data_IF_123862529810
#
_entry.id   IF_123862529810
#
_cell.length_a   1.000
_cell.length_b   1.000
_cell.length_c   1.000
_cell.angle_alpha   90.00
_cell.angle_beta   90.00
_cell.angle_gamma   90.00
#
_symmetry.space_group_name_H-M   'P 1'
#
loop_
_entity.id
_entity.type
_entity.pdbx_description
1 polymer ?
#
# COMPACT_ATOMS: atom_id res chain seq x y z
N UNK A 1 -21.23 -32.53 6.32
CA UNK A 1 -21.56 -31.83 6.06
C UNK A 1 -20.14 -30.73 5.46
N UNK A 2 -19.21 -31.14 4.54
CA UNK A 2 -18.22 -30.14 4.29
C UNK A 2 -18.30 -28.74 3.89
N UNK A 3 -17.54 -28.16 4.61
CA UNK A 3 -17.77 -26.64 5.10
C UNK A 3 -17.22 -25.89 3.61
N UNK A 4 -18.24 -25.02 3.54
CA UNK A 4 -17.43 -24.28 2.04
C UNK A 4 -16.77 -23.08 1.81
N UNK A 5 -16.39 -23.60 3.13
CA UNK A 5 -14.73 -21.72 3.41
C UNK A 5 -13.31 -22.20 2.52
N UNK A 6 -13.62 -23.77 2.11
CA UNK A 6 -12.35 -24.50 1.67
C UNK A 6 -11.86 -24.27 0.30
N UNK A 7 -12.71 -23.49 -0.50
CA UNK A 7 -12.69 -23.16 -1.65
C UNK A 7 -12.60 -22.04 -2.36
N UNK A 8 -11.37 -20.95 -1.75
CA UNK A 8 -11.12 -19.53 -2.25
C UNK A 8 -9.76 -20.08 -2.79
N UNK A 9 -9.44 -20.17 -3.65
CA UNK A 9 -8.15 -20.16 -4.77
C UNK A 9 -8.17 -19.05 -5.30
N UNK A 10 -7.39 -18.19 -4.34
CA UNK A 10 -7.21 -16.87 -5.00
C UNK A 10 -5.85 -16.92 -6.41
N UNK A 11 -6.63 -16.84 -7.44
CA UNK A 11 -6.07 -16.80 -9.14
C UNK A 11 -4.61 -15.72 -8.39
N UNK A 12 -3.59 -16.78 -8.86
CA UNK A 12 -2.17 -15.70 -8.65
C UNK A 12 -2.02 -14.59 -9.54
N UNK A 13 -2.32 -14.09 -10.37
CA UNK A 13 -2.82 -13.30 -11.71
C UNK A 13 -3.58 -13.08 -12.09
N UNK A 14 -4.14 -11.75 -11.42
CA UNK A 14 -5.37 -11.18 -12.21
C UNK A 14 -5.07 -9.63 -13.48
N UNK A 15 -5.15 -10.82 -15.00
CA UNK A 15 -4.86 -10.02 -16.12
C UNK A 15 -6.09 -9.02 -16.52
N UNK A 16 -5.67 -7.71 -15.51
CA UNK A 16 -6.52 -6.62 -15.87
C UNK A 16 -5.20 -5.95 -17.42
N UNK A 17 -6.02 -5.62 -18.25
CA UNK A 17 -5.54 -5.44 -19.34
C UNK A 17 -4.00 -4.60 -19.66
N UNK A 18 -2.84 -4.46 -20.22
CA UNK A 18 -1.44 -3.73 -20.39
C UNK A 18 -0.89 -3.80 -18.95
N UNK A 19 -1.26 -3.95 -17.72
CA UNK A 19 -0.45 -3.61 -16.43
C UNK A 19 -0.63 -5.26 -15.62
N UNK A 20 0.67 -5.76 -15.82
CA UNK A 20 0.31 -7.12 -14.89
C UNK A 20 0.07 -6.48 -13.42
N UNK A 21 -0.40 -6.91 -11.99
CA UNK A 21 -0.68 -7.17 -11.20
C UNK A 21 0.07 -8.46 -10.79
N UNK A 22 1.20 -8.53 -9.68
CA UNK A 22 1.38 -9.67 -9.47
C UNK A 22 0.71 -10.03 -7.97
N UNK A 23 -0.07 -10.42 -7.55
CA UNK A 23 -0.63 -10.33 -6.25
C UNK A 23 -0.02 -11.56 -5.17
N UNK A 24 0.96 -11.00 -4.85
CA UNK A 24 1.51 -12.33 -3.45
C UNK A 24 0.90 -12.04 -1.86
N UNK A 25 0.59 -13.32 -1.90
CA UNK A 25 -0.31 -13.04 -0.20
C UNK A 25 1.26 -13.15 0.85
N UNK A 26 0.58 -12.24 1.18
CA UNK A 26 1.82 -12.22 3.04
C UNK A 26 1.31 -13.39 3.22
N UNK A 27 2.55 -14.47 3.44
CA UNK A 27 2.87 -15.44 4.27
C UNK A 27 3.32 -15.10 5.73
N UNK A 28 2.00 -14.92 6.03
CA UNK A 28 2.11 -14.56 8.11
C UNK A 28 3.00 -15.75 8.49
N UNK A 29 4.04 -16.04 9.73
CA UNK A 29 4.54 -17.49 9.99
C UNK A 29 3.95 -17.77 10.81
N UNK A 30 2.67 -17.62 11.05
CA UNK A 30 1.89 -17.57 12.42
C UNK A 30 0.08 -17.21 11.73
N UNK A 31 0.17 -19.15 11.88
CA UNK A 31 -1.44 -19.08 11.76
C UNK A 31 -2.53 -18.37 12.56
N UNK A 32 -2.32 -16.91 12.60
CA UNK A 32 -3.59 -16.09 13.46
C UNK A 32 -3.94 -15.55 11.84
N UNK A 33 -5.46 -16.36 11.54
CA UNK A 33 -6.14 -15.60 10.82
C UNK A 33 -7.00 -14.21 11.55
N UNK A 34 -6.76 -13.52 10.58
CA UNK A 34 -7.10 -11.73 10.81
C UNK A 34 -8.46 -11.58 11.53
N UNK A 35 -9.43 -12.30 12.13
CA UNK A 35 -11.09 -12.15 12.04
C UNK A 35 -10.98 -10.77 13.01
N UNK A 36 -10.65 -9.45 12.49
CA UNK A 36 -10.77 -8.03 12.22
C UNK A 36 -11.70 -7.64 11.69
N UNK A 37 -13.22 -7.84 11.68
CA UNK A 37 -14.07 -6.71 11.06
C UNK A 37 -14.49 -7.17 9.85
N UNK A 38 -15.63 -7.87 9.30
CA UNK A 38 -16.23 -7.82 7.89
C UNK A 38 -15.93 -6.61 6.92
N UNK A 39 -14.48 -6.90 6.53
CA UNK A 39 -13.85 -6.26 5.28
C UNK A 39 -14.56 -5.51 4.61
N UNK A 40 -15.06 -3.92 4.92
CA UNK A 40 -16.16 -2.93 4.58
C UNK A 40 -15.35 -1.88 3.96
N UNK A 41 -15.14 -2.37 2.52
CA UNK A 41 -14.14 -1.16 1.96
C UNK A 41 -14.92 0.15 2.16
N UNK A 42 -13.62 1.51 2.62
CA UNK A 42 -13.79 2.53 2.73
C UNK A 42 -13.91 2.88 5.02
N UNK A 43 -13.95 2.11 5.62
CA UNK A 43 -14.01 2.12 7.12
C UNK A 43 -12.36 2.27 7.71
N UNK A 44 -11.37 1.59 6.81
CA UNK A 44 -10.07 1.54 7.18
C UNK A 44 -9.47 3.20 7.53
N UNK A 45 -8.59 3.35 8.10
CA UNK A 45 -7.99 4.50 9.00
C UNK A 45 -6.37 4.45 7.98
N UNK A 46 -6.21 5.48 7.15
CA UNK A 46 -5.11 5.42 6.47
C UNK A 46 -4.08 6.95 6.45
N UNK A 47 -2.89 6.97 7.02
CA UNK A 47 -1.83 7.25 7.02
C UNK A 47 -1.46 7.62 6.08
N UNK A 48 -0.61 8.98 5.22
CA UNK A 48 -0.32 9.52 4.29
C UNK A 48 0.99 10.33 4.97
N UNK A 49 2.41 9.75 4.66
CA UNK A 49 3.15 10.79 4.72
C UNK A 49 4.06 10.85 3.69
N UNK A 50 4.65 12.23 3.22
CA UNK A 50 4.92 12.88 2.19
C UNK A 50 6.08 12.92 3.07
N UNK A 51 7.38 12.96 1.85
CA UNK A 51 8.90 13.66 1.64
C UNK A 51 9.33 14.31 0.40
N UNK A 52 9.50 15.57 0.12
CA UNK A 52 10.22 15.36 -1.19
C UNK A 52 9.48 17.50 -1.81
N UNK A 53 9.42 16.84 -3.17
CA UNK A 53 8.87 18.58 -4.09
C UNK A 53 7.68 18.85 -3.90
N UNK A 54 7.18 20.44 -4.10
CA UNK A 54 5.85 20.22 -4.53
C UNK A 54 5.14 19.10 -5.13
N UNK A 55 5.36 18.52 -6.40
CA UNK A 55 4.76 17.61 -7.10
C UNK A 55 4.18 16.33 -6.08
N UNK A 56 5.15 15.70 -5.32
CA UNK A 56 4.96 14.84 -4.48
C UNK A 56 3.71 15.04 -3.39
N UNK A 57 3.84 16.75 -3.19
CA UNK A 57 2.52 17.03 -2.12
C UNK A 57 1.36 16.82 -2.77
N UNK A 58 1.34 17.53 -4.06
CA UNK A 58 0.24 17.05 -4.90
C UNK A 58 -0.21 16.19 -4.98
N UNK A 59 0.81 15.00 -5.87
CA UNK A 59 0.18 13.68 -5.55
C UNK A 59 -0.27 13.29 -4.20
N UNK A 60 0.20 13.60 -3.39
CA UNK A 60 -0.43 13.46 -2.08
C UNK A 60 -1.68 13.97 -1.79
N UNK A 61 -1.99 14.97 -1.78
CA UNK A 61 -3.44 15.45 -2.07
C UNK A 61 -4.23 14.91 -3.00
N UNK A 62 -3.91 14.53 -4.04
CA UNK A 62 -4.72 13.51 -4.98
C UNK A 62 -4.85 13.02 -4.21
N UNK A 63 -3.93 11.61 -4.12
CA UNK A 63 -4.70 10.36 -2.87
C UNK A 63 -5.42 10.62 -2.34
N UNK A 64 -5.15 11.20 -1.30
CA UNK A 64 -6.27 11.82 -0.01
C UNK A 64 -7.82 12.06 -1.07
N UNK A 65 -7.82 12.50 -1.94
CA UNK A 65 -9.42 13.47 -2.40
C UNK A 65 -9.65 12.10 -3.03
N UNK A 66 -8.94 11.18 -3.49
CA UNK A 66 -9.00 9.89 -4.18
C UNK A 66 -9.95 8.70 -2.79
N UNK A 67 -8.84 8.36 -2.05
CA UNK A 67 -9.37 7.42 -0.71
C UNK A 67 -10.31 7.66 0.19
N UNK A 68 -10.70 9.27 0.37
CA UNK A 68 -11.39 9.92 0.55
C UNK A 68 -13.14 9.94 0.26
N UNK A 69 -12.99 9.45 -1.22
CA UNK A 69 -14.08 9.72 -2.12
C UNK A 69 -14.33 8.42 -2.46
N UNK A 70 -13.58 6.97 -1.84
CA UNK A 70 -13.51 5.65 -1.69
C UNK A 70 -13.98 5.23 -0.19
N UNK A 71 -14.70 6.39 0.42
CA UNK A 71 -15.04 6.01 1.38
C UNK A 71 -13.94 6.37 3.16
N UNK A 72 -12.47 5.90 2.58
CA UNK A 72 -11.36 6.21 3.10
C UNK A 72 -11.27 7.24 4.67
N UNK A 73 -10.93 6.71 5.72
CA UNK A 73 -10.43 7.74 6.78
C UNK A 73 -9.43 8.15 6.79
N UNK A 74 -8.90 9.20 6.74
CA UNK A 74 -7.50 9.59 6.96
C UNK A 74 -7.40 10.06 7.56
N UNK A 75 -6.45 9.58 8.62
CA UNK A 75 -5.79 10.31 9.90
C UNK A 75 -4.46 10.51 9.80
N UNK A 76 -4.00 11.57 11.06
CA UNK A 76 -2.92 12.20 10.99
C UNK A 76 -2.05 11.54 11.99
N UNK A 77 -2.26 10.35 12.62
CA UNK A 77 -1.83 9.57 13.78
C UNK A 77 -1.35 8.43 13.09
N UNK A 78 -0.15 8.44 13.23
CA UNK A 78 0.35 6.51 12.57
C UNK A 78 -0.19 5.73 13.44
N UNK A 79 -0.29 5.92 14.62
CA UNK A 79 -0.58 4.88 15.57
C UNK A 79 -1.79 4.07 15.57
N UNK A 80 -2.85 5.00 14.98
CA UNK A 80 -4.63 4.75 14.58
C UNK A 80 -4.62 3.98 13.44
N UNK A 81 -3.72 3.85 12.39
CA UNK A 81 -3.88 3.35 10.78
C UNK A 81 -3.42 2.38 11.00
N UNK A 82 -4.16 1.64 9.69
CA UNK A 82 -4.30 0.27 9.37
C UNK A 82 -3.32 -0.27 8.45
N UNK A 83 -3.25 1.07 7.48
CA UNK A 83 -1.80 1.62 6.39
C UNK A 83 -1.47 2.80 6.31
N UNK A 84 0.00 2.66 5.65
CA UNK A 84 0.73 3.73 5.91
C UNK A 84 0.74 3.39 4.29
N UNK A 85 0.78 4.61 3.97
CA UNK A 85 1.01 5.58 2.35
C UNK A 85 2.42 6.05 2.08
N UNK A 86 3.60 5.70 2.40
CA UNK A 86 4.77 6.61 2.17
C UNK A 86 5.35 6.94 1.01
N UNK A 87 5.02 8.87 0.37
CA UNK A 87 5.10 9.02 -0.60
C UNK A 87 6.23 9.52 -0.91
N UNK A 88 7.26 9.10 -1.54
CA UNK A 88 8.75 9.99 -1.36
C UNK A 88 9.40 10.34 -2.84
N UNK A 89 10.28 10.91 -3.10
CA UNK A 89 10.95 11.41 -4.00
C UNK A 89 11.96 11.56 -4.04
N UNK A 90 12.77 11.60 -5.34
CA UNK A 90 14.12 11.03 -5.10
C UNK A 90 15.26 12.08 -5.14
N UNK A 91 14.93 13.49 -5.45
CA UNK A 91 15.11 14.62 -5.87
C UNK A 91 15.66 15.14 -4.93
N UNK A 92 15.05 15.19 -3.42
CA UNK A 92 15.54 15.79 -2.24
C UNK A 92 15.79 14.94 -1.42
N UNK A 93 17.34 14.59 -0.91
CA UNK A 93 18.20 14.18 -0.02
C UNK A 93 17.87 14.86 1.30
N UNK A 94 17.91 14.03 2.84
CA UNK A 94 17.67 12.50 2.72
C UNK A 94 16.36 11.92 2.40
N UNK A 95 15.39 12.03 1.48
CA UNK A 95 14.23 11.75 1.22
C UNK A 95 14.16 10.07 1.38
N UNK A 96 15.02 9.04 0.69
CA UNK A 96 15.04 8.28 0.67
C UNK A 96 15.55 6.92 2.04
N UNK A 97 16.39 7.59 2.83
CA UNK A 97 16.78 7.00 4.07
C UNK A 97 15.78 7.54 5.05
N UNK A 98 14.92 8.35 5.08
CA UNK A 98 13.44 8.94 6.04
C UNK A 98 12.95 7.79 5.79
N UNK A 99 12.35 7.46 4.00
CA UNK A 99 11.40 6.57 3.57
C UNK A 99 11.63 5.08 3.97
N UNK A 100 12.91 4.46 3.86
CA UNK A 100 13.55 3.24 4.28
C UNK A 100 13.32 3.15 6.11
N UNK A 101 14.13 4.09 6.67
CA UNK A 101 13.71 3.93 8.21
C UNK A 101 12.12 4.15 8.43
N UNK A 102 11.11 4.76 7.73
CA UNK A 102 9.85 4.96 7.99
C UNK A 102 9.23 3.56 7.77
N UNK A 103 9.59 2.78 6.78
CA UNK A 103 9.56 1.38 6.50
C UNK A 103 9.82 0.47 7.50
N UNK A 104 11.04 0.22 7.40
CA UNK A 104 11.33 -0.49 8.92
C UNK A 104 10.08 -0.17 10.34
N UNK A 105 10.14 1.33 10.85
CA UNK A 105 9.17 1.43 12.02
C UNK A 105 7.93 0.59 11.43
N UNK A 106 7.40 0.80 10.78
CA UNK A 106 5.72 0.18 9.94
C UNK A 106 5.69 -1.08 10.20
N UNK A 107 6.88 -2.00 9.64
CA UNK A 107 7.13 -3.74 9.44
C UNK A 107 7.02 -3.78 11.51
N UNK A 108 7.91 -3.47 11.91
CA UNK A 108 8.02 -3.11 13.50
C UNK A 108 6.53 -3.28 13.74
N UNK A 109 5.65 -2.32 13.43
CA UNK A 109 4.09 -2.19 14.27
C UNK A 109 3.23 -3.14 13.23
N UNK A 110 3.87 -4.27 12.55
CA UNK A 110 2.75 -4.69 11.76
C UNK A 110 2.17 -4.03 10.72
N UNK A 111 2.19 -2.78 10.60
CA UNK A 111 1.26 -2.36 9.90
C UNK A 111 1.50 -2.64 8.06
N UNK A 112 -0.10 -2.50 7.42
CA UNK A 112 0.15 -2.22 5.78
C UNK A 112 0.52 -1.29 5.82
N UNK A 113 1.39 -1.33 4.21
CA UNK A 113 2.50 0.07 3.59
C UNK A 113 2.56 -0.62 2.21
N UNK A 114 1.84 1.27 1.76
CA UNK A 114 2.09 1.19 0.38
C UNK A 114 3.27 2.26 0.13
N UNK A 115 4.24 1.79 -0.63
CA UNK A 115 4.84 3.58 -0.77
C UNK A 115 4.80 3.49 -2.38
N UNK A 116 4.75 5.50 -2.21
CA UNK A 116 4.50 5.74 -3.74
C UNK A 116 5.36 6.83 -4.05
N UNK A 117 5.56 7.56 -5.26
CA UNK A 117 6.43 8.76 -5.44
C UNK A 117 7.16 8.51 -6.61
N UNK A 118 8.13 8.83 -6.39
CA UNK A 118 9.43 8.86 -7.65
C UNK A 118 10.29 7.55 -7.45
N UNK A 119 11.04 7.48 -6.10
CA UNK A 119 11.74 6.86 -5.33
C UNK A 119 11.25 5.05 -5.68
N UNK A 120 10.05 4.47 -5.37
CA UNK A 120 9.29 3.35 -5.37
C UNK A 120 9.59 3.39 -7.34
N UNK A 121 9.70 4.28 -8.21
CA UNK A 121 9.44 3.88 -9.63
C UNK A 121 10.75 3.72 -9.80
N UNK A 122 12.14 4.44 -9.44
CA UNK A 122 13.32 4.46 -10.12
C UNK A 122 14.05 3.17 -9.57
N UNK A 123 14.05 3.25 -8.17
CA UNK A 123 14.34 1.68 -7.64
C UNK A 123 13.20 0.95 -7.07
N UNK A 124 12.59 0.18 -7.65
CA UNK A 124 11.29 -0.72 -7.43
C UNK A 124 11.97 -1.77 -6.52
N UNK A 125 13.01 -2.75 -6.81
CA UNK A 125 13.80 -3.80 -6.33
C UNK A 125 14.70 -3.57 -5.39
N UNK A 126 14.39 -2.65 -4.42
CA UNK A 126 15.26 -2.05 -3.20
C UNK A 126 14.25 -3.23 -2.00
N UNK A 127 15.80 -3.62 -1.20
CA UNK A 127 15.35 -4.87 -0.28
C UNK A 127 14.37 -4.40 0.71
N UNK A 128 14.24 -2.89 1.52
CA UNK A 128 13.42 -2.60 2.26
C UNK A 128 11.69 -2.92 1.38
N UNK A 129 11.68 -2.35 0.04
CA UNK A 129 10.56 -2.46 -0.59
C UNK A 129 10.33 -4.29 -0.88
N UNK A 130 10.43 -4.69 0.12
CA UNK A 130 10.23 -6.50 -1.03
C UNK A 130 8.94 -6.83 0.40
N UNK A 131 8.18 -7.09 -0.44
CA UNK A 131 6.57 -7.43 -0.40
C UNK A 131 5.64 -6.72 0.59
N UNK A 132 6.16 -5.18 -0.20
CA UNK A 132 5.48 -4.26 -0.02
C UNK A 132 4.73 -4.07 -1.18
N UNK A 133 3.28 -2.99 -1.41
CA UNK A 133 2.64 -2.52 -2.12
C UNK A 133 3.51 -1.53 -2.53
N UNK A 134 3.18 -1.17 -4.01
CA UNK A 134 3.89 0.00 -5.14
C UNK A 134 3.27 0.81 -6.17
N UNK A 135 3.15 1.86 -5.80
CA UNK A 135 2.37 2.95 -6.63
C UNK A 135 3.31 4.06 -7.45
N UNK A 136 3.38 3.82 -8.93
CA UNK A 136 4.33 4.64 -9.39
C UNK A 136 3.78 6.46 -9.45
N UNK A 137 3.94 7.09 -10.37
CA UNK A 137 4.05 8.24 -10.19
C UNK A 137 2.72 8.58 -11.45
N UNK A 138 2.70 7.87 -12.12
CA UNK A 138 2.02 7.68 -13.48
C UNK A 138 0.23 6.75 -12.94
N UNK A 139 0.48 6.37 -11.94
CA UNK A 139 -0.66 5.75 -11.66
C UNK A 139 -1.08 6.02 -10.22
N UNK A 140 -1.03 6.96 -9.99
CA UNK A 140 -1.69 7.79 -8.26
C UNK A 140 -3.20 7.70 -8.32
N UNK A 141 -4.28 7.55 -9.85
CA UNK A 141 -5.35 6.85 -9.72
C UNK A 141 -5.29 5.78 -9.08
N UNK A 142 -4.63 4.98 -9.24
CA UNK A 142 -4.72 3.23 -8.78
C UNK A 142 -4.23 3.11 -7.25
N UNK A 143 -4.26 4.48 -6.38
CA UNK A 143 -3.89 3.98 -4.89
C UNK A 143 -5.11 3.92 -4.58
N UNK A 144 -6.46 3.55 -4.81
CA UNK A 144 -7.96 3.18 -3.81
C UNK A 144 -7.33 1.61 -4.03
N UNK A 145 -7.46 1.39 -5.41
CA UNK A 145 -7.00 -0.43 -5.67
C UNK A 145 -5.92 -0.83 -4.84
N UNK A 146 -4.84 -0.19 -5.06
CA UNK A 146 -3.86 -0.22 -4.27
C UNK A 146 -4.11 -0.71 -2.65
N UNK A 147 -4.69 0.25 -2.09
CA UNK A 147 -5.24 0.47 -0.60
C UNK A 147 -5.72 -0.87 -0.51
N UNK A 148 -6.93 -1.28 -0.89
CA UNK A 148 -7.89 -1.87 -0.79
C UNK A 148 -7.42 -3.56 -1.05
N UNK A 149 -6.39 -3.66 -2.19
CA UNK A 149 -5.67 -5.17 -2.34
C UNK A 149 -4.59 -5.41 -1.31
N UNK A 150 -3.70 -4.29 -0.71
CA UNK A 150 -3.02 -3.80 0.29
C UNK A 150 -3.67 -4.61 1.97
N UNK A 151 -4.60 -4.27 1.99
CA UNK A 151 -5.46 -4.39 3.25
C UNK A 151 -6.21 -5.90 3.14
N UNK A 152 -6.35 -6.49 1.90
CA UNK A 152 -6.33 -8.32 1.81
C UNK A 152 -5.30 -8.94 1.67
N UNK A 153 -4.36 -8.50 2.33
CA UNK A 153 -2.76 -9.32 2.45
C UNK A 153 -2.14 -9.15 1.40
N UNK A 154 -2.40 -8.49 -0.06
CA UNK A 154 -1.48 -8.81 -0.84
C UNK A 154 -1.14 -7.80 -1.57
N UNK A 155 0.29 -7.80 -2.00
CA UNK A 155 1.40 -7.18 -2.76
C UNK A 155 0.84 -6.59 -4.52
N UNK A 156 0.94 -5.31 -4.27
CA UNK A 156 0.40 -4.48 -6.09
C UNK A 156 1.89 -3.99 -5.99
N UNK A 157 2.09 -3.87 -7.46
CA UNK A 157 2.99 -3.10 -8.34
C UNK A 157 2.65 -2.07 -9.30
N UNK A 158 2.05 -0.94 -9.12
CA UNK A 158 1.65 -0.26 -10.41
C UNK A 158 2.62 0.96 -10.69
N UNK A 159 3.52 0.62 -11.90
CA UNK A 159 4.70 0.89 -12.24
C UNK A 159 4.79 1.42 -13.59
N UNK A 160 3.99 1.31 -14.60
CA UNK A 160 3.98 1.09 -15.65
C UNK A 160 2.80 2.92 -16.18
#
# INVERSE_FOLDING_TARGET
MEDIEDVIRVPATINLGRDYVIVRKRLKGDGEIFYGDSFVPGTQKIYIRTWGCTHNTSDSEQMAGLLSAAGHQLTNKKEDASLWILNSCTVKTPSETQLENTVKEARKLNKFIIVAGCVSQAEPNLRFLDGISIVGVKQIECVTQAVEETLKGNCVRFLS
#
